data_IF_713116549184
#
_entry.id   IF_713116549184
#
_cell.length_a   1.000
_cell.length_b   1.000
_cell.length_c   1.000
_cell.angle_alpha   90.00
_cell.angle_beta   90.00
_cell.angle_gamma   90.00
#
_symmetry.space_group_name_H-M   'P 1'
#
loop_
_entity.id
_entity.type
_entity.pdbx_description
1 polymer ?
#
# COMPACT_ATOMS: atom_id res chain seq x y z
N UNK A 1 5.56 -11.61 -10.85
CA UNK A 1 5.57 -11.03 -9.22
C UNK A 1 6.26 -10.03 -9.83
N UNK A 2 5.34 -8.99 -8.65
CA UNK A 2 5.97 -7.78 -8.51
C UNK A 2 5.17 -7.47 -7.28
N UNK A 3 6.64 -6.95 -6.80
CA UNK A 3 6.23 -6.16 -5.50
C UNK A 3 6.39 -4.73 -5.47
N UNK A 4 5.33 -3.91 -4.87
CA UNK A 4 5.35 -2.43 -4.69
C UNK A 4 5.19 -2.06 -3.15
N UNK A 5 6.46 -1.64 -2.46
CA UNK A 5 6.72 -1.37 -0.63
C UNK A 5 6.53 0.52 -1.38
N UNK A 6 5.27 1.13 -0.78
CA UNK A 6 4.90 2.03 -0.42
C UNK A 6 5.00 3.06 1.08
N UNK A 7 5.47 3.80 0.69
CA UNK A 7 5.58 4.24 2.73
C UNK A 7 4.83 6.39 2.10
N UNK A 8 4.21 6.46 3.14
CA UNK A 8 3.70 7.91 3.42
C UNK A 8 3.72 8.66 4.67
N UNK A 9 5.32 9.17 5.03
CA UNK A 9 5.64 9.24 6.26
C UNK A 9 4.97 11.07 6.98
N UNK A 10 4.31 11.47 5.73
CA UNK A 10 3.90 12.64 5.98
C UNK A 10 2.17 12.84 5.59
N UNK A 11 1.44 11.79 5.66
CA UNK A 11 0.31 11.58 5.16
C UNK A 11 -0.44 10.27 5.79
N UNK A 12 -0.68 10.32 7.07
CA UNK A 12 -1.14 8.70 7.96
C UNK A 12 -2.33 7.97 7.22
N UNK A 13 -3.09 9.07 6.55
CA UNK A 13 -4.79 8.39 6.48
C UNK A 13 -4.14 7.77 4.79
N UNK A 14 -3.15 8.27 3.77
CA UNK A 14 -2.70 8.23 2.74
C UNK A 14 -1.94 6.89 2.79
N UNK A 15 -0.93 6.71 3.63
CA UNK A 15 -0.36 6.02 4.45
C UNK A 15 -1.10 4.16 4.37
N UNK A 16 -2.30 4.68 4.88
CA UNK A 16 -3.21 3.73 5.21
C UNK A 16 -3.66 3.55 4.14
N UNK A 17 -4.56 4.36 2.99
CA UNK A 17 -5.62 3.82 2.19
C UNK A 17 -4.88 3.80 0.54
N UNK A 18 -3.51 4.48 0.30
CA UNK A 18 -2.82 4.18 -0.45
C UNK A 18 -2.41 3.01 -0.95
N UNK A 19 -1.49 2.18 0.24
CA UNK A 19 -1.85 0.13 -0.17
C UNK A 19 -2.94 0.11 -0.86
N UNK A 20 -3.80 0.19 -0.52
CA UNK A 20 -5.34 -0.56 -0.78
C UNK A 20 -5.51 -0.05 -1.88
N UNK A 21 -5.48 1.07 -2.18
CA UNK A 21 -5.92 1.67 -3.70
C UNK A 21 -4.97 0.82 -4.71
N UNK A 22 -3.89 0.81 -4.01
CA UNK A 22 -2.56 0.07 -5.03
C UNK A 22 -3.06 -1.20 -5.54
N UNK A 23 -3.12 -1.96 -4.10
CA UNK A 23 -3.91 -3.09 -4.28
C UNK A 23 -5.12 -3.51 -5.35
N UNK A 24 -5.87 -3.12 -5.19
CA UNK A 24 -7.70 -3.04 -5.79
C UNK A 24 -6.93 -2.59 -7.22
N UNK A 25 -5.77 -2.04 -7.86
CA UNK A 25 -5.42 -1.16 -8.81
C UNK A 25 -5.66 -2.60 -10.36
N UNK A 26 -4.91 -3.74 -9.40
CA UNK A 26 -4.69 -5.14 -10.51
C UNK A 26 -5.78 -6.10 -9.86
N UNK A 27 -5.34 -6.92 -10.32
CA UNK A 27 -6.84 -8.35 -10.67
C UNK A 27 -6.56 -9.04 -9.14
N UNK A 28 -5.13 -9.37 -9.10
CA UNK A 28 -4.94 -10.53 -7.38
C UNK A 28 -4.03 -9.95 -7.35
N UNK A 29 -4.02 -9.05 -5.84
CA UNK A 29 -3.06 -8.69 -4.71
C UNK A 29 -2.87 -9.07 -3.61
N UNK A 30 -2.01 -9.14 -2.56
CA UNK A 30 -1.84 -9.08 -1.07
C UNK A 30 -1.32 -7.61 -1.29
N UNK A 31 -1.99 -7.00 0.12
CA UNK A 31 -1.45 -5.54 0.60
C UNK A 31 -1.08 -6.06 2.24
N UNK A 32 0.28 -5.99 2.60
CA UNK A 32 1.04 -6.75 3.43
C UNK A 32 1.27 -5.41 4.44
N UNK A 33 1.07 -5.14 5.99
CA UNK A 33 1.13 -4.19 6.79
C UNK A 33 2.55 -4.53 7.23
N UNK A 34 3.49 -3.91 7.57
CA UNK A 34 4.44 -4.15 7.85
C UNK A 34 4.91 -3.08 9.28
N UNK A 35 3.89 -2.41 9.64
CA UNK A 35 4.18 -1.60 10.66
C UNK A 35 2.98 -2.42 11.88
N UNK A 36 4.13 -2.72 13.25
CA UNK A 36 3.83 -3.07 14.13
C UNK A 36 2.08 -2.43 14.98
N UNK A 37 2.37 -0.81 14.45
CA UNK A 37 1.14 -0.28 15.13
C UNK A 37 0.03 0.03 14.28
N UNK A 38 -0.16 -0.56 12.90
CA UNK A 38 -0.62 -0.42 12.01
C UNK A 38 -2.46 -0.53 12.16
N UNK A 39 -2.88 -0.36 11.58
CA UNK A 39 -4.81 -0.23 11.72
C UNK A 39 -5.26 -1.38 11.79
N UNK A 40 -6.16 -1.75 12.65
CA UNK A 40 -7.27 -3.04 13.09
C UNK A 40 -7.35 -3.85 11.82
N UNK A 41 -6.89 -3.71 10.34
CA UNK A 41 -7.93 -4.49 9.37
C UNK A 41 -8.49 -5.71 9.51
N UNK A 42 -9.63 -5.44 8.60
CA UNK A 42 -9.94 -7.20 9.14
C UNK A 42 -9.33 -8.47 8.65
N UNK A 43 -9.82 -9.05 9.39
CA UNK A 43 -8.87 -10.72 8.84
C UNK A 43 -8.89 -11.45 9.70
N UNK A 44 -9.26 -12.97 9.80
CA UNK A 44 -8.94 -13.63 10.31
C UNK A 44 -7.78 -14.38 11.16
N UNK A 45 -6.74 -13.67 10.51
CA UNK A 45 -5.04 -13.89 10.83
C UNK A 45 -3.96 -12.83 10.76
N UNK A 46 -3.40 -12.46 11.28
CA UNK A 46 -2.69 -11.07 11.60
C UNK A 46 -1.24 -11.52 10.79
N UNK A 47 -0.03 -10.93 10.46
CA UNK A 47 1.06 -11.57 9.94
C UNK A 47 1.69 -12.11 11.52
N UNK A 48 1.55 -11.83 12.47
CA UNK A 48 1.83 -11.89 14.06
C UNK A 48 1.00 -13.45 13.95
N UNK A 49 0.21 -13.45 14.00
CA UNK A 49 -0.39 -15.07 13.60
C UNK A 49 0.82 -15.88 13.05
N UNK A 50 0.89 -15.61 12.10
CA UNK A 50 1.31 -16.60 10.69
C UNK A 50 3.30 -16.87 11.50
N UNK A 51 3.22 -15.96 11.83
CA UNK A 51 4.86 -15.88 12.52
C UNK A 51 4.87 -16.88 13.91
N UNK A 52 3.62 -16.90 14.73
CA UNK A 52 3.61 -17.49 15.73
C UNK A 52 3.57 -19.14 14.98
N UNK A 53 2.25 -19.47 14.55
CA UNK A 53 1.74 -20.62 14.72
C UNK A 53 2.25 -21.28 13.42
N UNK A 54 3.49 -20.72 12.56
CA UNK A 54 3.64 -21.21 11.09
C UNK A 54 2.42 -21.22 10.55
N UNK A 55 2.48 -20.61 8.81
CA UNK A 55 1.51 -20.32 8.18
C UNK A 55 1.25 -21.90 6.96
N UNK A 56 -0.15 -21.94 7.14
CA UNK A 56 -1.10 -23.26 6.38
C UNK A 56 -0.73 -22.53 4.80
N UNK A 57 -0.86 -23.56 3.63
CA UNK A 57 -0.63 -23.37 2.44
C UNK A 57 -1.63 -22.56 1.70
N UNK A 58 -3.13 -22.30 2.16
CA UNK A 58 -4.09 -21.37 2.04
C UNK A 58 -3.95 -20.00 2.28
N UNK A 59 -2.85 -19.62 3.46
CA UNK A 59 -2.95 -18.48 4.13
C UNK A 59 -1.74 -18.28 3.27
N UNK A 60 -0.44 -18.71 2.27
CA UNK A 60 0.44 -18.46 1.39
C UNK A 60 0.19 -17.57 0.00
N UNK A 61 -1.30 -18.18 0.07
CA UNK A 61 -1.43 -18.07 -1.38
C UNK A 61 -2.71 -17.57 -1.66
N UNK A 62 -3.16 -16.89 -3.20
CA UNK A 62 -4.62 -16.66 -3.30
C UNK A 62 -5.88 -17.78 -3.21
N UNK A 63 -6.46 -17.54 -2.32
CA UNK A 63 -8.01 -18.52 -2.97
C UNK A 63 -8.71 -18.21 -3.78
N UNK A 64 -8.46 -16.80 -4.15
CA UNK A 64 -9.81 -16.13 -4.90
C UNK A 64 -9.13 -15.21 -5.56
N UNK A 65 -9.80 -14.90 -6.97
CA UNK A 65 -9.56 -13.19 -7.63
C UNK A 65 -9.85 -12.06 -6.48
N UNK A 66 -9.11 -11.28 -6.59
CA UNK A 66 -9.20 -10.35 -6.06
C UNK A 66 -8.00 -9.33 -5.12
N UNK A 67 -8.03 -8.39 -4.37
CA UNK A 67 -7.25 -7.75 -3.44
C UNK A 67 -7.65 -8.74 -2.06
N UNK A 68 -6.53 -8.79 -1.33
CA UNK A 68 -6.58 -8.91 0.24
C UNK A 68 -5.55 -8.60 1.10
N UNK A 69 -5.58 -8.52 2.59
CA UNK A 69 -5.03 -7.57 3.41
C UNK A 69 -4.59 -8.45 4.23
N UNK A 70 -3.24 -8.24 4.48
CA UNK A 70 -2.58 -9.19 5.78
C UNK A 70 -2.29 -7.92 6.91
N UNK A 71 -3.13 -7.80 7.79
CA UNK A 71 -2.62 -7.02 8.92
C UNK A 71 -1.38 -7.81 10.02
N UNK A 72 -0.61 -6.81 10.37
CA UNK A 72 0.86 -6.81 10.79
C UNK A 72 0.78 -7.60 12.23
N UNK A 73 -0.83 -6.83 13.56
CA UNK A 73 -0.72 -7.67 14.04
C UNK A 73 0.45 -7.14 15.87
N UNK A 74 1.40 -6.63 15.51
CA UNK A 74 2.36 -6.31 16.51
C UNK A 74 3.63 -7.12 16.36
N UNK A 75 3.64 -7.49 15.30
CA UNK A 75 5.38 -8.50 14.72
C UNK A 75 6.37 -7.27 14.24
N UNK A 76 7.61 -7.38 14.49
CA UNK A 76 8.92 -6.40 13.90
C UNK A 76 8.64 -7.26 12.77
N UNK A 77 9.45 -5.87 11.88
CA UNK A 77 9.99 -6.30 10.50
C UNK A 77 10.72 -7.73 10.46
N UNK A 78 11.91 -7.58 11.19
CA UNK A 78 12.99 -8.43 11.06
C UNK A 78 12.25 -10.16 11.47
N UNK A 79 11.33 -10.17 12.52
CA UNK A 79 10.77 -11.52 13.16
C UNK A 79 9.85 -11.76 11.71
N UNK A 80 9.51 -11.03 11.13
CA UNK A 80 8.63 -11.18 9.81
C UNK A 80 9.03 -11.63 8.11
N UNK A 81 10.38 -11.22 8.10
CA UNK A 81 11.07 -11.32 7.30
C UNK A 81 10.80 -12.96 6.22
N UNK A 82 10.86 -13.96 7.11
CA UNK A 82 10.94 -15.40 6.30
C UNK A 82 8.81 -15.59 5.64
N UNK A 83 8.60 -14.97 6.28
CA UNK A 83 6.78 -15.04 6.05
C UNK A 83 6.23 -14.41 4.94
N UNK A 84 7.05 -12.96 4.90
CA UNK A 84 6.70 -12.18 4.26
C UNK A 84 7.68 -12.22 2.73
N UNK A 85 8.59 -12.56 2.61
CA UNK A 85 8.97 -13.42 1.45
C UNK A 85 8.41 -14.53 1.16
N UNK A 86 8.00 -15.66 1.50
CA UNK A 86 6.68 -16.64 0.69
C UNK A 86 6.08 -16.02 0.75
N UNK A 87 5.41 -14.76 1.21
CA UNK A 87 4.00 -13.98 0.53
C UNK A 87 4.35 -13.83 -0.94
N UNK A 88 5.23 -13.07 -0.89
CA UNK A 88 6.10 -12.58 -1.93
C UNK A 88 5.50 -13.65 -3.21
N UNK A 89 6.96 -15.22 -2.67
CA UNK A 89 7.06 -15.69 -4.08
C UNK A 89 5.43 -16.29 -4.52
N UNK A 90 4.61 -16.34 -3.87
CA UNK A 90 3.14 -17.03 -4.29
C UNK A 90 1.93 -16.15 -4.75
N UNK A 91 1.96 -14.63 -3.98
CA UNK A 91 1.05 -13.62 -4.59
C UNK A 91 1.73 -13.56 -5.54
N UNK A 92 0.83 -13.36 -6.60
CA UNK A 92 0.80 -12.60 -8.13
C UNK A 92 1.90 -11.16 -7.87
N UNK A 93 1.21 -10.17 -7.65
CA UNK A 93 1.04 -9.06 -6.90
C UNK A 93 1.06 -8.76 -5.06
N UNK A 94 2.29 -8.00 -4.41
CA UNK A 94 2.22 -7.72 -3.47
C UNK A 94 2.82 -6.76 -3.10
N UNK A 95 1.95 -5.40 -2.03
CA UNK A 95 1.67 -4.39 -1.90
C UNK A 95 2.60 -4.27 -0.28
N UNK A 96 3.55 -3.70 -0.19
CA UNK A 96 4.39 -3.67 1.24
C UNK A 96 3.63 -2.48 1.58
N UNK A 97 3.16 -2.10 3.00
CA UNK A 97 2.84 -0.65 3.23
C UNK A 97 4.06 -0.94 4.72
N UNK A 98 4.57 -0.06 4.41
CA UNK A 98 5.90 0.74 5.21
C UNK A 98 5.41 1.34 6.76
N UNK A 99 5.89 1.01 7.71
CA UNK A 99 5.45 1.73 8.89
C UNK A 99 6.21 3.71 8.76
N UNK A 100 4.73 4.90 8.68
CA UNK A 100 5.97 6.36 8.67
C UNK A 100 7.14 6.27 9.06
N UNK A 101 7.55 5.40 10.37
CA UNK A 101 8.97 6.12 11.45
C UNK A 101 9.78 5.46 10.80
N UNK A 102 9.35 4.16 9.89
CA UNK A 102 10.55 3.62 9.22
C UNK A 102 11.55 4.47 8.31
N UNK A 103 12.81 4.21 8.31
CA UNK A 103 13.25 5.02 7.29
C UNK A 103 12.89 4.26 5.85
N UNK A 104 12.34 5.02 5.05
CA UNK A 104 12.70 4.01 3.47
C UNK A 104 13.41 3.74 3.09
N UNK A 105 13.63 2.09 2.94
CA UNK A 105 14.91 1.74 2.30
C UNK A 105 14.52 2.55 0.93
N UNK A 106 15.41 1.82 0.42
CA UNK A 106 16.08 2.51 -0.76
C UNK A 106 14.77 2.61 -2.17
N UNK A 107 14.18 1.50 -1.76
CA UNK A 107 13.10 1.03 -2.97
C UNK A 107 11.51 0.96 -2.73
N UNK A 108 11.86 1.40 -1.62
CA UNK A 108 9.87 2.50 -1.03
C UNK A 108 9.50 3.26 -2.27
N UNK A 109 8.51 3.62 -2.53
CA UNK A 109 8.13 4.51 -3.40
C UNK A 109 6.97 5.74 -2.05
N UNK A 110 7.22 6.57 -1.93
CA UNK A 110 7.23 7.64 -1.24
C UNK A 110 5.62 8.22 -1.83
N UNK A 111 5.08 7.90 -1.05
CA UNK A 111 3.63 8.52 -1.20
C UNK A 111 3.57 10.06 -0.65
N UNK A 112 3.37 10.68 -1.30
CA UNK A 112 3.24 12.40 -0.67
C UNK A 112 2.60 13.55 -0.69
N UNK A 113 2.33 14.14 -0.32
CA UNK A 113 0.82 15.58 -0.73
C UNK A 113 1.33 16.28 -1.59
N UNK A 114 0.79 16.55 -2.87
CA UNK A 114 1.24 17.72 -4.00
C UNK A 114 1.15 19.08 -2.76
N UNK A 115 1.84 19.51 -2.77
CA UNK A 115 1.76 20.92 -1.76
C UNK A 115 2.52 21.93 -2.92
N UNK A 116 2.06 23.33 -2.63
CA UNK A 116 2.78 24.46 -3.09
C UNK A 116 4.23 24.69 -2.76
N UNK A 117 4.67 25.48 -3.99
CA UNK A 117 6.56 25.05 -3.49
C UNK A 117 6.00 27.03 -2.33
N UNK A 118 6.78 26.83 -1.48
CA UNK A 118 8.02 26.08 -1.38
C UNK A 118 8.13 24.88 -0.70
N UNK A 119 6.44 24.67 0.03
CA UNK A 119 6.23 23.75 0.87
C UNK A 119 6.17 21.98 0.43
N UNK A 120 6.68 21.83 -0.84
CA UNK A 120 6.98 20.44 -1.62
C UNK A 120 7.08 19.45 -1.08
N UNK A 121 6.73 18.26 -0.88
CA UNK A 121 7.87 17.49 0.16
C UNK A 121 8.00 16.54 -1.02
N UNK A 122 9.61 16.37 -0.84
CA UNK A 122 10.40 15.32 -1.21
C UNK A 122 11.02 14.57 -0.65
N UNK A 123 11.16 13.01 -1.49
CA UNK A 123 12.22 12.01 -1.02
C UNK A 123 13.24 11.63 -1.79
N UNK A 124 14.64 10.78 -1.33
CA UNK A 124 15.48 9.97 -2.47
C UNK A 124 14.27 9.21 -2.50
N UNK A 125 14.61 8.89 -4.15
CA UNK A 125 13.45 7.68 -4.63
C UNK A 125 12.86 8.28 -5.91
N UNK A 126 12.00 6.81 -5.74
CA UNK A 126 10.14 6.97 -6.61
C UNK A 126 9.48 7.96 -5.68
N UNK A 127 8.78 8.98 -6.10
CA UNK A 127 7.72 9.61 -5.74
C UNK A 127 6.43 9.64 -6.45
N UNK A 128 5.51 9.52 -5.67
CA UNK A 128 3.92 9.64 -6.04
C UNK A 128 3.29 10.63 -5.12
N UNK A 129 3.15 11.80 -6.19
CA UNK A 129 2.16 12.76 -4.80
C UNK A 129 0.77 12.56 -5.46
N UNK A 130 0.30 12.85 -4.22
CA UNK A 130 -1.40 12.53 -3.85
C UNK A 130 -1.92 14.06 -4.58
N UNK A 131 -2.87 14.21 -5.11
CA UNK A 131 -3.50 15.93 -5.18
C UNK A 131 -4.17 16.14 -4.00
N UNK A 132 -4.03 17.51 -3.83
CA UNK A 132 -4.89 17.95 -2.83
C UNK A 132 -5.91 18.54 -3.06
N UNK A 133 -6.80 19.37 -2.45
CA UNK A 133 -7.60 20.89 -3.01
C UNK A 133 -6.50 21.97 -2.90
N UNK A 134 -5.26 22.02 -3.35
CA UNK A 134 -4.59 23.00 -3.48
C UNK A 134 -4.26 23.09 -4.55
N UNK A 135 -4.27 24.43 -5.22
CA UNK A 135 -3.60 24.47 -6.58
C UNK A 135 -2.09 24.36 -6.20
N UNK A 136 -1.16 23.38 -7.05
CA UNK A 136 -0.05 23.18 -7.18
C UNK A 136 0.61 22.52 -8.31
N UNK A 137 1.61 23.08 -8.67
CA UNK A 137 2.12 22.51 -9.96
C UNK A 137 2.68 21.23 -9.66
N UNK A 138 2.70 20.27 -10.22
CA UNK A 138 3.34 18.94 -10.18
C UNK A 138 4.80 19.19 -10.58
N UNK A 139 5.54 18.85 -10.05
CA UNK A 139 6.94 18.39 -10.42
C UNK A 139 7.09 17.56 -11.69
N UNK A 140 7.57 17.89 -12.64
CA UNK A 140 7.29 16.74 -14.42
C UNK A 140 8.24 15.92 -14.10
N UNK A 141 7.46 14.91 -14.96
CA UNK A 141 7.83 13.39 -14.80
C UNK A 141 7.61 12.35 -13.58
N UNK A 142 6.64 12.71 -12.45
CA UNK A 142 6.17 12.29 -11.58
C UNK A 142 4.85 12.20 -11.67
N UNK A 143 4.68 10.94 -11.09
CA UNK A 143 3.26 10.02 -10.91
C UNK A 143 2.19 11.23 -10.32
N UNK A 144 1.10 11.57 -10.30
CA UNK A 144 0.33 12.30 -9.71
C UNK A 144 -1.30 11.16 -9.69
N UNK A 145 -1.49 11.21 -8.17
CA UNK A 145 -2.45 10.44 -7.87
C UNK A 145 -4.10 11.72 -8.08
N UNK A 146 -5.60 11.53 -8.58
CA UNK A 146 -6.44 12.23 -8.55
C UNK A 146 -6.54 12.70 -7.11
N UNK A 147 -7.33 13.13 -6.80
CA UNK A 147 -8.39 13.22 -5.45
C UNK A 147 -9.44 12.05 -5.12
N UNK A 148 -9.12 11.14 -4.15
CA UNK A 148 -10.02 9.95 -4.42
C UNK A 148 -11.46 10.79 -3.78
N UNK A 149 -12.61 10.22 -3.95
CA UNK A 149 -13.34 10.07 -3.58
C UNK A 149 -14.09 9.72 -2.38
N UNK A 150 -15.17 10.10 -1.66
CA UNK A 150 -15.10 9.57 -0.09
C UNK A 150 -15.64 8.26 -0.08
N UNK A 151 -16.67 7.91 -1.13
CA UNK A 151 -16.83 6.44 -1.77
C UNK A 151 -16.04 5.49 -1.94
N UNK A 152 -14.71 6.37 -2.69
CA UNK A 152 -13.56 5.07 -2.69
C UNK A 152 -13.14 4.75 -1.53
N UNK A 153 -12.95 5.31 -0.72
CA UNK A 153 -12.34 5.47 0.46
C UNK A 153 -12.81 4.34 1.77
N UNK A 154 -14.04 4.79 1.79
CA UNK A 154 -14.75 3.83 2.68
C UNK A 154 -15.37 2.86 1.87
N UNK A 155 -15.31 2.65 1.05
CA UNK A 155 -15.26 1.14 0.20
C UNK A 155 -13.83 0.39 0.51
N UNK A 156 -12.82 1.06 0.80
CA UNK A 156 -11.52 0.73 0.81
C UNK A 156 -11.25 -0.08 2.42
N UNK A 157 -11.64 1.09 3.18
CA UNK A 157 -11.59 0.92 4.48
C UNK A 157 -12.70 -0.11 4.87
N UNK A 158 -13.58 -0.34 4.29
CA UNK A 158 -14.74 -1.48 4.50
C UNK A 158 -14.49 -2.62 3.95
N UNK A 159 -13.63 -3.44 3.75
CA UNK A 159 -12.78 -4.21 2.94
C UNK A 159 -13.46 -4.34 1.70
N UNK A 160 -14.12 -3.53 0.73
CA UNK A 160 -15.10 -3.79 -0.67
C UNK A 160 -14.28 -3.27 -1.34
N UNK A 161 -14.36 -3.55 -2.75
CA UNK A 161 -13.48 -3.33 -3.75
C UNK A 161 -14.39 -1.90 -4.87
N UNK A 162 -13.77 -0.85 -4.10
CA UNK A 162 -14.22 0.26 -5.11
C UNK A 162 -14.75 0.08 -6.93
N UNK A 163 -15.80 1.05 -7.49
CA UNK A 163 -16.03 1.21 -8.86
C UNK A 163 -14.44 0.74 -9.80
N UNK A 164 -14.79 -0.52 -10.45
CA UNK A 164 -13.62 -0.92 -11.64
C UNK A 164 -13.39 0.68 -12.26
N UNK A 165 -13.97 1.62 -12.50
CA UNK A 165 -13.70 2.72 -13.50
C UNK A 165 -13.14 3.77 -11.85
N UNK A 166 -12.88 3.68 -10.99
CA UNK A 166 -12.42 4.73 -10.18
C UNK A 166 -11.58 5.47 -10.46
N UNK A 167 -11.13 6.35 -10.46
CA UNK A 167 -10.37 6.99 -11.50
C UNK A 167 -8.99 7.26 -10.32
N UNK A 168 -9.19 7.68 -9.17
CA UNK A 168 -7.82 7.06 -8.82
C UNK A 168 -7.18 5.92 -8.19
N UNK A 169 -7.96 4.34 -8.45
CA UNK A 169 -7.53 2.91 -8.07
C UNK A 169 -6.67 2.96 -9.62
N UNK A 170 -7.30 3.82 -10.78
CA UNK A 170 -7.06 3.04 -11.75
C UNK A 170 -5.55 4.29 -12.21
N UNK A 171 -5.21 4.98 -11.05
CA UNK A 171 -4.11 5.78 -11.40
C UNK A 171 -3.06 5.03 -10.67
N UNK A 172 -2.79 4.05 -9.67
CA UNK A 172 -1.96 2.98 -9.05
C UNK A 172 -1.30 2.40 -10.06
N UNK A 173 -2.64 2.33 -11.41
CA UNK A 173 -1.80 0.99 -12.41
C UNK A 173 -0.36 1.76 -12.95
N UNK A 174 -0.16 2.96 -12.97
CA UNK A 174 0.56 3.62 -13.69
C UNK A 174 2.12 3.52 -12.48
N UNK A 175 1.67 3.24 -11.40
CA UNK A 175 2.71 3.38 -9.80
C UNK A 175 3.16 1.41 -10.21
N UNK A 176 2.59 1.10 -10.51
CA UNK A 176 2.64 -0.23 -10.25
C UNK A 176 3.70 -0.70 -11.89
N UNK A 177 3.53 0.56 -12.84
CA UNK A 177 4.87 0.01 -14.03
C UNK A 177 6.11 1.08 -13.99
N UNK A 178 6.27 1.84 -12.57
CA UNK A 178 7.40 2.73 -12.81
C UNK A 178 8.09 1.86 -11.32
N UNK A 179 7.55 1.38 -10.62
CA UNK A 179 8.23 0.39 -9.52
C UNK A 179 9.17 -0.76 -9.67
#
# INVERSE_FOLDING_TARGET
MSVLALWSPLDAMLGIVGPLGAAAAVDTALAIDLDPNGPPYRGPFSLADLVTRGPTLSQLQPTQKGPAVLRNGGVEPGDAEEIVSELVKRWPNVVLRCSPSAEAGAHATALLPLLPEPFMPSSVGTVVYQRMKLVAIPPPYHTVLPVPRSGTIKALLGGTRPPTRDPWVRAFRTVWQRA
#
